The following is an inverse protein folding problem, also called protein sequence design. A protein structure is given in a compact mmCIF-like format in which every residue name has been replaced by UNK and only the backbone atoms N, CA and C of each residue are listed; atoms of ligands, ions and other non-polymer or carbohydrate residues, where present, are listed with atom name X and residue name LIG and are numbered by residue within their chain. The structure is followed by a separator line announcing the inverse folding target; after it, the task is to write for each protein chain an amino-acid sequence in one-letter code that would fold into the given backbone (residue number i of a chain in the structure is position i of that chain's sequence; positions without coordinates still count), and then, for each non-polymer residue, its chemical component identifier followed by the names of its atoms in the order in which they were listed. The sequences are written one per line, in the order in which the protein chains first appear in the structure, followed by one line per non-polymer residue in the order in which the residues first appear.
data_IF_462129680393
#
_entry.id   IF_462129680393
#
_cell.length_a   1.000
_cell.length_b   1.000
_cell.length_c   1.000
_cell.angle_alpha   90.00
_cell.angle_beta   90.00
_cell.angle_gamma   90.00
#
_symmetry.space_group_name_H-M   'P 1'
#
loop_
_entity.id
_entity.type
_entity.pdbx_description
1 polymer ?
#
# COMPACT_ATOMS: atom_id res chain seq x y z
N UNK A 1 -12.97 16.07 -1.20
CA UNK A 1 -12.50 14.74 -0.72
C UNK A 1 -10.75 14.97 -0.86
N UNK A 2 -10.39 15.16 0.79
CA UNK A 2 -8.76 15.21 0.90
C UNK A 2 -8.23 13.90 0.46
N UNK A 3 -7.56 13.25 -0.57
CA UNK A 3 -7.12 12.05 -0.68
C UNK A 3 -5.90 11.94 0.44
N UNK A 4 -5.60 10.35 0.64
CA UNK A 4 -4.64 10.32 1.80
C UNK A 4 -3.25 9.25 1.07
N UNK A 5 -2.38 10.28 0.31
CA UNK A 5 -1.28 9.42 -0.66
C UNK A 5 -0.28 8.24 0.66
N UNK A 6 0.19 7.29 0.47
CA UNK A 6 1.23 6.57 1.26
C UNK A 6 2.19 6.19 0.45
N UNK A 7 3.12 6.46 0.67
CA UNK A 7 4.68 5.23 -0.13
C UNK A 7 4.41 4.14 0.32
N UNK A 8 4.73 3.55 -0.21
CA UNK A 8 4.99 2.06 -0.06
C UNK A 8 6.06 1.55 -0.81
N UNK A 9 6.62 0.31 -0.26
CA UNK A 9 7.86 -0.20 -1.47
C UNK A 9 7.04 -2.07 -1.22
N UNK A 10 7.19 -2.03 -2.74
CA UNK A 10 7.32 -3.58 -3.18
C UNK A 10 7.55 -3.99 -3.89
N UNK A 11 8.47 -5.53 -3.76
CA UNK A 11 9.06 -6.26 -4.28
C UNK A 11 9.18 -6.54 -5.56
N UNK A 12 9.74 -6.00 -7.05
CA UNK A 12 8.95 -6.66 -7.83
C UNK A 12 9.53 -8.19 -8.21
N UNK A 13 7.96 -8.69 -8.65
CA UNK A 13 8.06 -10.26 -8.62
C UNK A 13 9.25 -11.16 -9.53
N UNK A 14 9.91 -10.19 -10.55
CA UNK A 14 10.66 -10.80 -11.38
C UNK A 14 12.23 -10.67 -11.46
N UNK A 15 12.76 -9.29 -10.86
CA UNK A 15 13.88 -9.34 -10.46
C UNK A 15 14.20 -9.05 -8.76
N UNK A 16 13.25 -9.09 -7.91
CA UNK A 16 13.17 -8.63 -6.95
C UNK A 16 13.78 -7.60 -6.08
N UNK A 17 13.79 -6.25 -6.90
CA UNK A 17 14.16 -5.20 -6.95
C UNK A 17 12.47 -4.39 -6.18
N UNK A 18 13.17 -3.67 -4.87
CA UNK A 18 12.07 -2.80 -4.07
C UNK A 18 11.97 -1.44 -5.73
N UNK A 19 10.69 -1.50 -5.58
CA UNK A 19 9.90 -0.15 -6.33
C UNK A 19 8.94 0.72 -5.51
N UNK A 20 9.42 1.92 -5.43
CA UNK A 20 8.51 2.63 -4.51
C UNK A 20 6.80 3.48 -5.52
N UNK A 21 6.38 3.22 -4.33
CA UNK A 21 4.95 3.80 -5.17
C UNK A 21 4.19 4.51 -4.26
N UNK A 22 3.17 5.58 -4.45
CA UNK A 22 2.29 6.11 -3.87
C UNK A 22 0.79 5.43 -4.25
N UNK A 23 0.16 5.06 -3.22
CA UNK A 23 -0.90 4.53 -3.01
C UNK A 23 -2.20 5.61 -2.42
N UNK A 24 -3.35 5.49 -2.83
CA UNK A 24 -4.35 6.46 -2.65
C UNK A 24 -5.00 5.19 -1.88
N UNK A 25 -5.14 6.20 -0.25
CA UNK A 25 -6.40 5.05 0.69
C UNK A 25 -7.01 5.94 1.09
N UNK A 26 -7.93 5.91 0.29
CA UNK A 26 -9.55 6.44 0.65
C UNK A 26 -9.77 6.21 2.17
N UNK A 27 -10.67 7.83 2.33
CA UNK A 27 -11.36 8.43 4.00
C UNK A 27 -11.86 7.53 4.26
N UNK A 28 -12.62 6.89 3.51
CA UNK A 28 -14.04 6.03 3.50
C UNK A 28 -14.10 5.19 2.93
N UNK A 29 -14.27 3.75 3.10
CA UNK A 29 -14.06 2.66 2.30
C UNK A 29 -12.87 1.81 2.44
N UNK A 30 -12.86 0.69 2.49
CA UNK A 30 -11.93 -0.39 2.63
C UNK A 30 -11.57 -0.79 1.05
N UNK A 31 -12.04 -0.31 -0.12
CA UNK A 31 -11.66 -1.25 -1.54
C UNK A 31 -10.55 -0.04 -1.97
N UNK A 32 -9.08 -0.64 -2.75
CA UNK A 32 -7.92 -0.36 -3.21
C UNK A 32 -7.79 -0.88 -4.29
N UNK A 33 -8.81 -0.15 -5.19
CA UNK A 33 -8.39 -0.64 -6.76
C UNK A 33 -7.04 -1.38 -6.95
N UNK A 34 -6.71 -2.47 -7.81
CA UNK A 34 -5.51 -2.72 -8.20
C UNK A 34 -4.29 -2.15 -8.76
N UNK A 35 -3.29 -1.88 -8.98
CA UNK A 35 -2.41 -0.53 -9.47
C UNK A 35 -1.23 -1.77 -10.07
N UNK A 36 -1.72 -1.15 -11.55
CA UNK A 36 -0.53 -1.64 -12.31
C UNK A 36 0.76 -0.63 -11.84
N UNK A 37 2.19 -1.30 -11.99
CA UNK A 37 3.77 -0.88 -11.51
C UNK A 37 4.51 -1.84 -12.82
N UNK A 38 5.35 -0.68 -12.95
CA UNK A 38 6.31 -0.59 -13.76
C UNK A 38 7.77 -0.84 -13.42
N UNK A 39 8.23 -1.79 -13.72
CA UNK A 39 9.87 -1.96 -12.96
C UNK A 39 11.02 -1.54 -13.61
N UNK A 40 10.88 0.32 -13.23
CA UNK A 40 11.63 0.61 -14.24
C UNK A 40 13.42 -0.02 -14.07
N UNK A 41 13.71 -0.02 -15.48
CA UNK A 41 15.13 -0.47 -15.91
C UNK A 41 16.09 0.89 -15.85
N UNK A 42 15.51 2.06 -15.84
CA UNK A 42 16.71 3.66 -15.99
C UNK A 42 16.72 3.90 -14.02
N UNK A 43 15.92 2.74 -13.33
CA UNK A 43 15.96 2.90 -11.67
C UNK A 43 17.07 1.53 -11.65
N UNK A 44 17.20 0.64 -12.47
CA UNK A 44 18.08 -0.38 -12.29
C UNK A 44 17.22 -1.49 -12.30
N UNK A 45 15.64 -1.68 -12.85
CA UNK A 45 14.70 -2.73 -12.65
C UNK A 45 14.75 -3.23 -13.99
N UNK A 46 13.73 -3.65 -14.00
CA UNK A 46 13.87 -5.21 -15.81
C UNK A 46 12.28 -4.79 -16.83
N UNK A 47 12.22 -3.62 -16.62
CA UNK A 47 10.74 -3.35 -17.36
C UNK A 47 9.82 -3.86 -17.68
N UNK A 48 9.24 -4.45 -16.53
CA UNK A 48 8.22 -5.98 -16.49
C UNK A 48 7.09 -5.11 -15.73
N UNK A 49 5.91 -5.33 -16.39
CA UNK A 49 5.15 -4.72 -15.26
C UNK A 49 4.25 -6.03 -14.65
N UNK A 50 3.70 -5.46 -13.39
CA UNK A 50 3.20 -6.77 -12.39
C UNK A 50 2.20 -5.34 -11.60
N UNK A 51 0.78 -6.20 -11.27
CA UNK A 51 0.23 -5.69 -10.49
C UNK A 51 0.23 -6.16 -8.80
N UNK A 52 -0.54 -4.76 -7.98
CA UNK A 52 0.10 -4.68 -6.91
C UNK A 52 -1.42 -4.75 -6.39
N UNK A 53 -1.89 -5.13 -5.47
CA UNK A 53 -3.26 -5.23 -4.81
C UNK A 53 -2.52 -5.08 -3.14
N UNK A 54 -3.47 -3.57 -3.04
CA UNK A 54 -3.56 -3.46 -1.51
C UNK A 54 -4.81 -3.63 -0.74
N UNK A 55 -4.80 -4.27 0.85
CA UNK A 55 -5.62 -4.82 1.49
C UNK A 55 -5.10 -4.13 2.80
N UNK A 56 -6.30 -3.26 3.52
CA UNK A 56 -6.66 -2.35 4.74
C UNK A 56 -7.09 -3.61 5.56
N UNK A 57 -5.70 -3.56 6.80
CA UNK A 57 -6.41 -4.07 7.70
C UNK A 57 -6.89 -3.63 9.09
N UNK A 58 -8.45 -3.38 9.56
CA UNK A 58 -8.67 -2.13 10.88
C UNK A 58 -7.94 -3.47 11.72
N UNK A 59 -7.22 -3.01 12.94
CA UNK A 59 -7.32 -4.29 14.13
C UNK A 59 -7.42 -3.23 15.25
N UNK A 60 -8.98 -3.79 16.18
CA UNK A 60 -9.28 -3.18 17.43
C UNK A 60 -8.96 -3.79 18.35
N UNK A 61 -8.76 -3.11 19.87
CA UNK A 61 -8.59 -4.20 21.16
C UNK A 61 -9.30 -2.96 22.01
N UNK A 62 -10.10 -3.26 22.59
CA UNK A 62 -11.36 -2.72 23.73
C UNK A 62 -10.21 -2.28 25.04
N UNK A 63 -10.16 -1.30 25.87
CA UNK A 63 -9.34 -1.66 27.15
C UNK A 63 -10.77 -0.71 28.13
N UNK A 64 -10.25 -1.10 29.11
CA UNK A 64 -11.34 -0.81 30.49
C UNK A 64 -10.41 0.64 30.98
N UNK A 65 -11.27 1.63 30.93
CA UNK A 65 -10.95 2.85 31.99
C UNK A 65 -10.27 2.51 33.07
N UNK A 66 -9.27 2.69 33.71
CA UNK A 66 -9.32 3.12 35.67
C UNK A 66 -9.95 3.81 35.86
N UNK A 67 -10.46 3.86 36.97
CA UNK A 67 -11.17 4.54 37.51
C UNK A 67 -13.00 5.37 37.60
N UNK A 68 -13.09 4.50 36.21
CA UNK A 68 -14.80 4.40 36.87
C UNK A 68 -15.29 2.90 36.94
N UNK A 69 -16.41 3.28 38.02
CA UNK A 69 -16.99 1.98 38.65
C UNK A 69 -18.30 2.00 37.94
#
# INVERSE_FOLDING_TARGET
MSKMYRNIKVKCPYCGKDVCMAVDFPRTGSYIAPIVVTCDADEGGCDKDFVVKAELEIKTQTRKIEGEE
#
